data_IF_395113925993
#
_entry.id   IF_395113925993
#
_cell.length_a   1.000
_cell.length_b   1.000
_cell.length_c   1.000
_cell.angle_alpha   90.00
_cell.angle_beta   90.00
_cell.angle_gamma   90.00
#
_symmetry.space_group_name_H-M   'P 1'
#
loop_
_entity.id
_entity.type
_entity.pdbx_description
1 polymer ?
#
# COMPACT_ATOMS: atom_id res chain seq x y z
N UNK A 1 11.60 13.86 -31.53
CA UNK A 1 11.05 13.61 -30.92
C UNK A 1 10.42 12.36 -30.81
N UNK A 2 10.65 11.22 -31.85
CA UNK A 2 10.20 9.96 -31.41
C UNK A 2 10.87 9.24 -30.68
N UNK A 3 12.10 9.50 -30.46
CA UNK A 3 13.59 8.67 -29.52
C UNK A 3 13.85 9.30 -28.55
N UNK A 4 13.18 10.64 -28.08
CA UNK A 4 12.93 11.11 -26.75
C UNK A 4 11.72 10.18 -25.93
N UNK A 5 10.87 10.27 -27.12
CA UNK A 5 9.88 9.56 -26.31
C UNK A 5 9.69 7.72 -26.04
N UNK A 6 10.72 7.26 -26.68
CA UNK A 6 11.11 5.86 -26.47
C UNK A 6 12.49 5.47 -25.33
N UNK A 7 13.17 6.23 -25.34
CA UNK A 7 13.71 6.43 -24.21
C UNK A 7 13.46 7.39 -23.35
N UNK A 8 12.52 7.85 -23.12
CA UNK A 8 11.60 7.86 -21.78
C UNK A 8 10.90 6.37 -21.28
N UNK A 9 10.48 6.22 -22.32
CA UNK A 9 9.76 4.45 -22.07
C UNK A 9 11.06 3.90 -21.65
N UNK A 10 11.84 3.36 -21.97
CA UNK A 10 12.96 2.75 -21.33
C UNK A 10 13.22 3.50 -20.33
N UNK A 11 12.98 4.58 -19.72
CA UNK A 11 13.33 4.48 -18.64
C UNK A 11 12.68 4.37 -17.43
N UNK A 12 11.46 4.26 -18.23
CA UNK A 12 9.95 3.33 -17.40
C UNK A 12 9.97 2.43 -17.32
N UNK A 13 10.48 1.29 -18.05
CA UNK A 13 10.52 0.20 -18.24
C UNK A 13 11.64 -0.62 -16.81
N UNK A 14 12.70 0.39 -16.73
CA UNK A 14 13.79 0.19 -15.70
C UNK A 14 13.14 0.60 -14.33
N UNK A 15 12.22 2.07 -14.28
CA UNK A 15 11.63 2.29 -13.07
C UNK A 15 10.74 1.09 -12.59
N UNK A 16 10.13 0.72 -13.40
CA UNK A 16 8.60 0.34 -13.65
C UNK A 16 9.76 -1.43 -12.41
N UNK A 17 10.14 -2.04 -13.42
CA UNK A 17 11.13 -3.20 -12.85
C UNK A 17 11.58 -3.10 -11.51
N UNK A 18 12.20 -1.97 -11.54
CA UNK A 18 13.09 -1.74 -10.03
C UNK A 18 11.81 -1.03 -9.15
N UNK A 19 10.99 -0.57 -9.04
CA UNK A 19 9.67 -0.47 -8.40
C UNK A 19 9.19 -1.29 -8.07
N UNK A 20 9.02 -2.56 -9.10
CA UNK A 20 8.29 -3.93 -9.02
C UNK A 20 9.24 -4.72 -7.77
N UNK A 21 10.87 -4.72 -7.66
CA UNK A 21 11.40 -5.08 -7.35
C UNK A 21 12.20 -4.64 -5.79
N UNK A 22 11.54 -3.36 -5.47
CA UNK A 22 11.80 -2.56 -4.50
C UNK A 22 10.87 -2.01 -3.94
N UNK A 23 9.96 -2.70 -3.65
CA UNK A 23 8.78 -2.67 -2.66
C UNK A 23 9.18 -1.95 -1.09
N UNK A 24 10.45 -1.57 -1.40
CA UNK A 24 10.25 -1.13 0.41
C UNK A 24 11.34 0.33 0.44
N UNK A 25 12.09 1.08 -0.54
CA UNK A 25 12.47 2.16 -0.34
C UNK A 25 11.57 3.35 -0.84
N UNK A 26 11.73 4.49 0.11
CA UNK A 26 10.55 5.66 -0.29
C UNK A 26 11.11 6.44 -0.80
N UNK A 27 12.84 6.78 -1.65
CA UNK A 27 12.87 7.46 -2.46
C UNK A 27 12.34 6.73 -3.95
N UNK A 28 11.76 5.91 -4.27
CA UNK A 28 11.10 5.45 -5.22
C UNK A 28 10.74 5.92 -5.42
N UNK A 29 9.49 6.17 -4.49
CA UNK A 29 8.23 7.32 -4.49
C UNK A 29 8.18 8.05 -5.23
N UNK A 30 9.21 9.25 -4.31
CA UNK A 30 9.19 10.18 -5.11
C UNK A 30 9.75 10.33 -6.38
N UNK A 31 10.58 9.57 -6.66
CA UNK A 31 11.17 9.36 -8.15
C UNK A 31 9.87 8.98 -9.26
N UNK A 32 9.16 8.11 -8.87
CA UNK A 32 7.99 8.08 -9.27
C UNK A 32 6.97 9.26 -9.89
N UNK A 33 6.84 9.94 -8.58
CA UNK A 33 6.48 11.10 -8.56
C UNK A 33 6.80 12.63 -9.61
N UNK A 34 7.94 12.20 -9.25
CA UNK A 34 8.76 13.35 -10.19
C UNK A 34 8.41 13.30 -11.65
N UNK A 35 8.98 11.90 -11.99
CA UNK A 35 8.41 11.56 -13.17
C UNK A 35 7.03 11.64 -13.92
N UNK A 36 6.07 11.68 -13.07
CA UNK A 36 4.61 11.57 -13.07
C UNK A 36 4.57 12.95 -13.63
N UNK A 37 4.86 14.41 -12.72
CA UNK A 37 5.35 15.54 -13.23
C UNK A 37 5.80 15.91 -14.52
N UNK A 38 6.98 15.47 -14.70
CA UNK A 38 7.48 15.51 -15.86
C UNK A 38 6.73 14.86 -17.19
N UNK A 39 5.86 14.03 -16.98
CA UNK A 39 4.39 13.88 -17.94
C UNK A 39 3.71 14.67 -18.51
N UNK A 40 3.41 14.89 -17.16
CA UNK A 40 2.15 16.05 -17.20
C UNK A 40 2.77 17.45 -17.82
N UNK A 41 3.86 17.89 -17.55
CA UNK A 41 4.59 19.02 -18.27
C UNK A 41 4.90 18.93 -19.59
N UNK A 42 5.42 17.75 -20.34
CA UNK A 42 5.42 17.36 -21.40
C UNK A 42 3.80 17.71 -22.45
N UNK A 43 2.82 16.89 -21.87
CA UNK A 43 1.76 16.40 -21.89
C UNK A 43 0.72 17.84 -22.15
N UNK A 44 1.08 19.18 -21.20
CA UNK A 44 0.70 20.64 -21.51
C UNK A 44 1.69 21.10 -22.42
N UNK A 45 3.09 20.76 -22.98
CA UNK A 45 3.71 21.34 -23.94
C UNK A 45 3.34 20.45 -25.25
N UNK A 46 3.15 19.39 -25.45
CA UNK A 46 2.25 18.96 -26.52
C UNK A 46 0.91 19.78 -26.91
N UNK A 47 0.43 19.74 -26.25
CA UNK A 47 -1.05 20.36 -26.25
C UNK A 47 -1.16 21.94 -26.73
N UNK A 48 0.09 22.45 -26.37
CA UNK A 48 0.26 24.25 -26.98
C UNK A 48 0.95 24.08 -27.70
N UNK A 49 1.74 23.46 -28.64
CA UNK A 49 2.39 22.52 -29.81
C UNK A 49 1.79 22.50 -30.79
N UNK A 50 0.00 21.27 -30.37
CA UNK A 50 -0.55 20.67 -31.14
C UNK A 50 -1.98 22.01 -31.57
N UNK A 51 -1.81 22.84 -30.52
CA UNK A 51 -2.61 24.11 -30.83
C UNK A 51 -2.01 24.67 -31.83
N UNK A 52 -1.08 25.18 -31.55
CA UNK A 52 -0.14 25.88 -32.51
C UNK A 52 -0.49 26.30 -34.05
N UNK A 53 0.52 24.69 -34.00
CA UNK A 53 0.38 23.38 -35.66
C UNK A 53 -1.29 23.46 -35.99
N UNK A 54 -2.35 23.37 -35.19
CA UNK A 54 -3.52 23.77 -35.62
C UNK A 54 -3.97 25.20 -36.43
N UNK A 55 -3.58 26.22 -35.54
CA UNK A 55 -3.83 27.58 -35.99
C UNK A 55 -2.89 27.54 -37.23
N UNK A 56 -1.75 27.65 -37.26
CA UNK A 56 -0.87 27.79 -38.72
C UNK A 56 -1.49 26.92 -39.83
N UNK A 57 -2.10 25.52 -39.92
CA UNK A 57 -2.63 25.02 -40.82
C UNK A 57 -3.77 25.65 -40.97
N UNK A 58 -4.56 26.35 -39.77
CA UNK A 58 -5.83 26.92 -40.40
C UNK A 58 -5.54 28.27 -41.19
N UNK A 59 -4.47 29.12 -41.10
CA UNK A 59 -4.21 30.27 -41.81
C UNK A 59 -3.83 30.31 -42.80
N UNK A 60 -2.56 29.13 -43.25
CA UNK A 60 -2.51 28.53 -44.05
C UNK A 60 -3.40 28.09 -45.47
N UNK A 61 -4.52 27.55 -44.78
CA UNK A 61 -5.79 27.09 -45.23
C UNK A 61 -5.87 28.26 -46.12
N UNK A 62 -6.10 29.41 -45.48
CA UNK A 62 -7.34 31.07 -45.67
C UNK A 62 -6.16 31.47 -46.69
N UNK A 63 -4.22 30.88 -46.91
CA UNK A 63 -3.57 31.67 -47.93
C UNK A 63 -3.77 31.00 -48.86
N UNK A 64 -3.69 29.71 -49.11
CA UNK A 64 -3.77 28.70 -50.09
C UNK A 64 -5.40 29.17 -50.90
N UNK A 65 -6.56 29.03 -50.44
CA UNK A 65 -7.58 29.81 -51.15
C UNK A 65 -8.29 30.85 -51.51
N UNK A 66 -6.48 31.95 -51.31
CA UNK A 66 -6.43 33.04 -52.49
C UNK A 66 -5.24 33.45 -53.73
N UNK A 67 -4.48 31.99 -53.72
CA UNK A 67 -3.23 31.92 -54.22
C UNK A 67 -3.51 31.70 -55.89
N UNK A 68 -2.45 32.04 -56.74
CA UNK A 68 -2.97 31.66 -57.91
C UNK A 68 -2.04 30.40 -58.37
N UNK A 69 -2.49 29.62 -59.37
CA UNK A 69 -2.64 28.08 -59.79
C UNK A 69 -1.24 27.73 -60.04
N UNK A 70 -0.18 28.37 -60.50
CA UNK A 70 1.49 27.81 -60.70
C UNK A 70 1.68 27.43 -59.02
N UNK A 71 1.17 28.44 -57.90
CA UNK A 71 1.91 28.07 -56.45
C UNK A 71 1.36 26.84 -55.68
N UNK A 72 -0.13 26.12 -57.01
CA UNK A 72 -0.81 25.43 -55.78
C UNK A 72 0.17 24.26 -54.87
N UNK A 73 0.40 23.88 -56.01
CA UNK A 73 1.33 22.51 -55.82
C UNK A 73 2.29 22.58 -55.08
N UNK A 74 2.89 23.52 -54.82
CA UNK A 74 4.00 23.80 -53.60
C UNK A 74 3.61 24.09 -52.33
N UNK A 75 2.28 24.95 -52.52
CA UNK A 75 1.66 24.87 -51.12
C UNK A 75 0.61 23.93 -50.96
N UNK A 76 0.26 22.64 -51.55
CA UNK A 76 -0.12 21.28 -51.05
C UNK A 76 0.60 20.27 -50.74
N UNK A 77 2.06 20.62 -51.48
CA UNK A 77 3.53 19.99 -50.58
C UNK A 77 3.31 20.13 -49.06
N UNK A 78 3.70 21.81 -48.80
CA UNK A 78 3.79 22.24 -47.60
C UNK A 78 2.69 22.04 -46.51
N UNK A 79 1.49 21.89 -46.99
CA UNK A 79 0.27 21.55 -46.53
C UNK A 79 0.64 20.26 -46.11
N UNK A 80 0.60 19.25 -47.02
CA UNK A 80 0.81 17.95 -46.35
C UNK A 80 1.85 17.51 -45.59
N UNK A 81 3.28 18.31 -45.31
CA UNK A 81 3.68 18.36 -44.17
C UNK A 81 3.62 19.15 -43.09
N UNK A 82 2.85 19.92 -43.16
CA UNK A 82 2.53 20.89 -41.88
C UNK A 82 1.16 19.22 -41.27
N UNK A 83 0.46 19.15 -42.41
CA UNK A 83 -0.26 17.76 -41.31
C UNK A 83 0.19 16.66 -40.86
N UNK A 84 1.19 16.19 -41.43
CA UNK A 84 2.45 15.42 -41.14
C UNK A 84 2.57 15.67 -39.66
N UNK A 85 3.76 17.49 -39.30
CA UNK A 85 3.31 17.28 -38.17
C UNK A 85 2.48 17.13 -36.96
N UNK A 86 1.39 18.16 -37.52
CA UNK A 86 0.44 17.85 -36.59
C UNK A 86 -0.23 16.20 -35.59
N UNK A 87 0.12 15.32 -37.22
CA UNK A 87 -0.53 13.81 -36.55
C UNK A 87 0.65 13.09 -36.15
N UNK A 88 1.82 14.05 -36.02
CA UNK A 88 2.64 13.54 -35.34
C UNK A 88 2.69 14.07 -33.76
N UNK A 89 2.39 15.24 -33.80
CA UNK A 89 1.80 15.64 -32.63
C UNK A 89 0.73 15.20 -31.32
N UNK A 90 0.04 14.66 -32.34
CA UNK A 90 -1.43 13.62 -32.05
C UNK A 90 -0.89 12.39 -31.60
N UNK A 91 -0.21 12.46 -32.31
CA UNK A 91 0.62 10.61 -31.86
C UNK A 91 1.23 10.81 -30.21
N UNK A 92 2.25 11.79 -30.54
CA UNK A 92 2.75 12.05 -29.25
C UNK A 92 1.86 12.20 -27.87
N UNK A 93 1.06 12.59 -28.11
CA UNK A 93 -0.27 13.15 -27.15
C UNK A 93 -0.78 11.90 -26.31
N UNK A 94 -1.24 11.09 -27.72
CA UNK A 94 -2.15 9.95 -27.05
C UNK A 94 -1.03 8.80 -26.36
N UNK A 95 0.20 8.72 -26.60
CA UNK A 95 1.20 7.82 -26.11
C UNK A 95 1.42 8.68 -24.28
N UNK A 96 1.62 9.86 -24.33
CA UNK A 96 1.71 10.49 -23.14
C UNK A 96 0.56 10.67 -22.56
N UNK A 97 -0.48 10.71 -22.63
CA UNK A 97 -1.74 10.25 -22.25
C UNK A 97 -1.89 8.87 -21.41
N UNK A 98 -1.16 7.52 -22.59
CA UNK A 98 -1.07 6.04 -22.32
C UNK A 98 -0.12 5.59 -20.87
N UNK A 99 1.00 6.53 -20.57
CA UNK A 99 1.70 6.98 -20.09
C UNK A 99 1.70 7.32 -18.57
N UNK A 100 1.05 8.43 -18.62
CA UNK A 100 0.21 9.29 -17.14
C UNK A 100 -0.41 8.03 -16.79
N UNK A 101 -1.46 7.30 -17.18
CA UNK A 101 -2.53 5.95 -16.84
C UNK A 101 -1.59 5.35 -16.63
N UNK A 102 -0.76 4.45 -17.15
CA UNK A 102 0.57 3.33 -16.95
C UNK A 102 1.12 3.80 -15.71
N UNK A 103 1.41 5.10 -15.31
CA UNK A 103 2.08 5.75 -14.23
C UNK A 103 1.22 5.56 -12.47
N UNK A 104 0.05 6.31 -13.05
CA UNK A 104 -1.23 6.17 -12.04
C UNK A 104 -1.05 4.67 -11.62
N UNK A 105 -1.49 3.78 -12.37
CA UNK A 105 -1.61 2.22 -11.81
C UNK A 105 -0.20 1.72 -11.07
N UNK A 106 0.78 2.34 -11.43
CA UNK A 106 2.03 1.53 -10.95
C UNK A 106 2.34 2.55 -9.57
N UNK A 107 2.30 3.96 -9.50
CA UNK A 107 1.80 4.57 -8.33
C UNK A 107 0.50 3.71 -7.35
N UNK A 108 -0.09 3.18 -7.77
CA UNK A 108 -1.41 2.93 -6.90
C UNK A 108 -0.86 1.50 -6.20
N UNK A 109 -0.56 0.68 -7.32
CA UNK A 109 -0.16 -0.60 -7.24
C UNK A 109 0.79 -0.86 -5.50
N UNK A 110 2.16 0.21 -6.48
CA UNK A 110 3.38 -0.04 -5.06
C UNK A 110 2.18 0.70 -3.88
N UNK A 111 1.85 1.39 -3.60
CA UNK A 111 1.21 1.85 -2.55
C UNK A 111 0.36 0.82 -1.72
N UNK A 112 -0.60 -0.25 -2.37
CA UNK A 112 -1.14 -1.41 -1.55
C UNK A 112 -0.30 -2.47 -1.49
N UNK A 113 1.13 -2.48 -2.34
CA UNK A 113 1.96 -3.54 -1.84
C UNK A 113 2.31 -3.06 -0.60
N UNK A 114 3.30 -1.85 -0.67
CA UNK A 114 4.05 -1.12 0.42
C UNK A 114 2.98 -1.17 1.94
N UNK A 115 1.21 -1.13 1.98
CA UNK A 115 0.23 -1.00 2.88
C UNK A 115 0.23 -2.97 3.15
N UNK A 116 0.16 -3.40 2.25
CA UNK A 116 0.11 -4.99 2.45
C UNK A 116 1.26 -5.85 3.29
N UNK A 117 2.35 -5.33 2.94
CA UNK A 117 3.79 -5.40 3.53
C UNK A 117 4.11 -4.87 4.97
N UNK A 118 3.27 -3.04 5.73
CA UNK A 118 3.23 -2.85 6.46
C UNK A 118 2.17 -3.93 7.20
N UNK A 119 1.46 -3.98 6.64
CA UNK A 119 0.09 -5.07 7.65
C UNK A 119 0.52 -6.04 7.66
N UNK A 120 1.51 -6.97 7.05
CA UNK A 120 2.18 -8.22 7.44
C UNK A 120 3.21 -7.99 8.65
N UNK A 121 3.99 -7.21 8.06
CA UNK A 121 4.95 -6.79 9.75
C UNK A 121 3.95 -6.82 10.89
N UNK A 122 2.79 -5.36 10.67
CA UNK A 122 1.89 -5.31 12.05
C UNK A 122 1.72 -6.42 12.48
N UNK A 123 1.00 -7.83 11.57
CA UNK A 123 0.67 -8.94 12.00
C UNK A 123 1.27 -9.80 12.88
N UNK A 124 2.79 -9.80 12.33
CA UNK A 124 4.15 -10.36 13.32
C UNK A 124 3.84 -9.55 14.31
N UNK A 125 3.91 -8.17 14.57
CA UNK A 125 4.40 -7.84 15.61
C UNK A 125 3.31 -7.61 16.23
N UNK A 126 1.75 -8.02 16.10
CA UNK A 126 0.44 -8.53 17.00
C UNK A 126 0.77 -9.89 17.63
N UNK A 127 1.29 -10.56 16.81
CA UNK A 127 1.84 -11.89 17.63
C UNK A 127 2.95 -11.92 18.66
N UNK A 128 3.39 -10.89 18.76
CA UNK A 128 4.94 -10.35 19.69
C UNK A 128 3.99 -9.83 21.06
N UNK A 129 2.88 -9.14 20.87
CA UNK A 129 1.97 -8.56 21.77
C UNK A 129 1.15 -9.34 22.27
N UNK A 130 0.68 -10.79 21.30
CA UNK A 130 -0.17 -11.11 22.39
C UNK A 130 1.00 -11.95 23.09
N UNK A 131 2.36 -12.71 22.82
CA UNK A 131 2.98 -13.40 23.57
C UNK A 131 3.10 -12.49 24.76
N UNK A 132 3.59 -11.48 24.63
CA UNK A 132 3.55 -10.50 25.67
C UNK A 132 2.66 -10.51 26.91
N UNK A 133 1.55 -10.23 26.30
CA UNK A 133 0.22 -9.73 27.33
C UNK A 133 -0.44 -11.65 27.47
N UNK A 134 0.37 -12.75 27.28
CA UNK A 134 0.39 -13.68 28.10
C UNK A 134 1.12 -14.12 28.89
N UNK A 135 2.76 -13.84 28.66
CA UNK A 135 3.54 -13.77 29.48
C UNK A 135 2.42 -12.78 30.80
N UNK A 136 2.05 -11.48 31.02
CA UNK A 136 1.87 -10.94 32.09
C UNK A 136 0.40 -11.58 32.00
N UNK A 137 -0.39 -12.10 31.71
CA UNK A 137 -1.59 -13.11 32.16
C UNK A 137 -1.25 -13.46 32.84
N UNK A 138 -0.17 -14.46 32.97
CA UNK A 138 0.42 -15.47 33.85
C UNK A 138 0.85 -14.83 34.91
N UNK A 139 1.83 -14.06 34.83
CA UNK A 139 2.85 -13.57 36.09
C UNK A 139 1.91 -12.76 36.88
N UNK A 140 0.78 -12.02 36.53
CA UNK A 140 -0.48 -11.54 37.22
C UNK A 140 -1.00 -11.96 38.98
N UNK A 141 -1.62 -13.49 38.35
CA UNK A 141 -1.64 -14.30 39.65
C UNK A 141 -0.86 -14.48 40.42
N UNK A 142 0.48 -15.01 40.00
CA UNK A 142 1.87 -15.82 40.54
C UNK A 142 1.92 -14.66 41.33
N UNK A 143 2.01 -12.68 40.80
CA UNK A 143 2.45 -12.07 41.84
C UNK A 143 2.14 -11.45 42.95
N UNK A 144 0.56 -11.64 41.98
CA UNK A 144 -0.44 -11.52 43.54
C UNK A 144 -0.56 -12.80 44.70
N UNK A 145 -0.52 -14.15 44.40
CA UNK A 145 -0.35 -14.81 45.13
C UNK A 145 1.06 -15.14 46.10
N UNK A 146 1.99 -14.28 45.43
CA UNK A 146 3.54 -14.28 45.86
C UNK A 146 3.64 -13.53 46.68
N UNK A 147 2.60 -12.12 46.59
CA UNK A 147 2.88 -10.74 47.71
C UNK A 147 1.79 -11.08 48.88
N UNK A 148 0.73 -11.97 48.71
CA UNK A 148 -0.13 -12.03 50.03
C UNK A 148 0.69 -13.27 50.87
N UNK A 149 1.05 -13.95 50.60
CA UNK A 149 1.53 -15.53 50.79
C UNK A 149 2.91 -15.33 50.92
N UNK A 150 4.31 -14.41 50.18
CA UNK A 150 5.15 -14.37 50.87
C UNK A 150 5.95 -13.86 52.18
N UNK A 151 4.79 -13.06 52.50
CA UNK A 151 5.47 -12.36 54.05
C UNK A 151 4.87 -13.67 55.00
N UNK A 152 4.26 -14.57 55.25
CA UNK A 152 3.63 -15.73 55.79
C UNK A 152 4.68 -17.24 55.72
N UNK A 153 5.43 -16.82 54.40
CA UNK A 153 6.25 -18.03 54.39
C UNK A 153 7.69 -17.87 55.06
N UNK A 154 7.89 -17.32 54.89
CA UNK A 154 9.34 -16.64 55.08
C UNK A 154 9.78 -15.93 57.16
N UNK A 155 10.03 -16.68 57.93
CA UNK A 155 10.30 -16.21 59.25
C UNK A 155 11.97 -16.04 59.27
N UNK A 156 12.21 -14.94 59.90
CA UNK A 156 13.52 -14.63 60.35
C UNK A 156 13.42 -14.78 62.10
N UNK A 157 13.94 -15.90 62.23
CA UNK A 157 14.36 -16.25 63.59
C UNK A 157 15.69 -15.46 64.69
N UNK A 158 15.11 -15.11 65.37
CA UNK A 158 15.88 -13.96 66.21
C UNK A 158 17.37 -14.86 66.91
N UNK A 159 16.87 -15.85 67.05
CA UNK A 159 18.23 -16.44 67.93
C UNK A 159 19.47 -17.56 67.08
N UNK A 160 18.88 -17.59 65.39
CA UNK A 160 20.53 -18.60 64.49
C UNK A 160 20.67 -18.13 63.64
N UNK A 161 19.91 -16.63 63.01
CA UNK A 161 20.18 -15.80 61.73
C UNK A 161 20.07 -16.85 60.43
N UNK A 162 18.92 -17.92 60.48
CA UNK A 162 18.51 -19.07 59.68
C UNK A 162 17.52 -18.52 58.88
N UNK A 163 16.99 -18.55 58.00
CA UNK A 163 15.69 -18.81 57.09
C UNK A 163 15.10 -19.75 56.89
N UNK A 164 14.02 -19.78 58.12
CA UNK A 164 13.06 -21.03 58.16
C UNK A 164 11.72 -20.48 57.25
N UNK A 165 11.92 -21.42 56.55
CA UNK A 165 10.88 -21.97 55.04
C UNK A 165 9.46 -22.20 56.09
N UNK A 166 8.38 -22.08 55.77
CA UNK A 166 7.36 -22.78 56.35
C UNK A 166 6.76 -23.78 55.65
N UNK A 167 6.59 -24.97 56.43
CA UNK A 167 5.86 -26.58 55.93
C UNK A 167 5.16 -26.37 54.57
N UNK A 168 3.57 -24.63 54.63
CA UNK A 168 2.48 -24.68 54.08
C UNK A 168 3.27 -23.70 52.32
N UNK A 169 4.75 -24.06 52.55
CA UNK A 169 4.83 -24.10 51.03
C UNK A 169 4.35 -24.18 49.49
N UNK A 170 3.88 -25.95 50.01
CA UNK A 170 2.78 -26.51 49.12
C UNK A 170 1.68 -25.81 48.65
N UNK A 171 0.96 -24.85 49.68
CA UNK A 171 -0.29 -24.26 49.69
C UNK A 171 -0.37 -23.06 48.36
N UNK A 172 1.10 -22.68 48.35
CA UNK A 172 1.46 -21.64 46.79
C UNK A 172 1.06 -22.70 45.90
N UNK A 173 1.63 -23.23 45.48
CA UNK A 173 1.09 -24.38 44.37
C UNK A 173 -0.42 -24.76 44.31
N UNK A 174 -1.46 -24.87 45.10
CA UNK A 174 -2.30 -25.39 44.92
C UNK A 174 -3.16 -24.28 44.51
N UNK A 175 -2.85 -22.99 45.56
CA UNK A 175 -3.57 -21.83 44.70
C UNK A 175 -3.38 -21.18 43.31
N UNK A 176 -1.79 -21.02 43.40
CA UNK A 176 -1.71 -20.15 41.36
C UNK A 176 -1.69 -20.81 41.03
N UNK A 177 -1.87 -22.52 40.90
CA UNK A 177 -2.05 -23.37 39.22
C UNK A 177 -3.26 -23.09 38.99
N UNK A 178 -4.45 -23.63 39.54
CA UNK A 178 -5.71 -23.31 39.95
C UNK A 178 -5.97 -21.65 39.21
N UNK A 179 -5.73 -20.53 39.80
CA UNK A 179 -5.99 -19.02 39.28
C UNK A 179 -5.52 -18.92 38.06
N UNK A 180 -4.22 -19.63 37.48
CA UNK A 180 -3.64 -19.17 36.41
C UNK A 180 -4.25 -20.12 35.51
N UNK A 181 -4.71 -21.23 35.83
CA UNK A 181 -5.51 -22.03 34.55
C UNK A 181 -7.06 -21.56 34.39
N UNK A 182 -7.71 -20.93 35.38
CA UNK A 182 -8.91 -19.79 35.41
C UNK A 182 -8.67 -18.84 34.30
N UNK A 183 -7.48 -18.18 34.22
CA UNK A 183 -7.76 -16.64 33.85
C UNK A 183 -6.99 -17.27 32.74
N UNK A 184 -6.35 -18.21 31.97
CA UNK A 184 -6.01 -18.88 31.14
C UNK A 184 -6.99 -18.93 29.88
N UNK A 185 -7.32 -19.86 30.82
CA UNK A 185 -9.13 -20.54 30.28
C UNK A 185 -10.36 -19.80 30.03
N UNK A 186 -10.07 -18.63 30.76
CA UNK A 186 -11.02 -17.38 30.01
C UNK A 186 -10.65 -16.79 28.92
N UNK A 187 -9.30 -16.35 28.79
CA UNK A 187 -8.89 -15.74 27.75
C UNK A 187 -9.30 -16.98 26.29
N UNK A 188 -8.99 -17.99 26.42
CA UNK A 188 -9.37 -18.52 25.51
C UNK A 188 -10.50 -19.28 24.73
N UNK A 189 -11.33 -18.83 25.70
CA UNK A 189 -12.46 -19.06 25.55
C UNK A 189 -13.22 -17.43 25.05
N UNK A 190 -12.55 -16.34 25.74
CA UNK A 190 -13.01 -15.05 24.83
C UNK A 190 -12.44 -14.75 23.16
N UNK A 191 -11.36 -15.25 23.08
CA UNK A 191 -10.50 -15.47 21.79
C UNK A 191 -11.59 -16.52 20.62
N UNK A 192 -12.27 -18.01 21.21
CA UNK A 192 -12.97 -18.68 20.66
C UNK A 192 -14.10 -17.96 20.10
N UNK A 193 -14.83 -17.58 21.09
CA UNK A 193 -15.98 -16.63 20.90
C UNK A 193 -15.73 -15.84 19.37
N UNK A 194 -14.91 -14.60 19.30
CA UNK A 194 -14.44 -13.63 19.10
C UNK A 194 -14.27 -14.31 17.09
N UNK A 195 -13.49 -15.15 17.30
CA UNK A 195 -12.94 -16.32 15.66
C UNK A 195 -14.17 -16.71 15.75
N UNK A 196 -15.41 -17.15 16.35
CA UNK A 196 -17.16 -17.89 15.50
C UNK A 196 -17.66 -16.73 15.04
N UNK A 197 -17.34 -15.46 15.65
CA UNK A 197 -18.48 -14.30 15.43
C UNK A 197 -17.79 -13.98 13.70
N UNK A 198 -16.61 -13.62 13.59
CA UNK A 198 -15.63 -13.50 12.54
C UNK A 198 -16.19 -14.47 11.43
N UNK A 199 -16.47 -15.43 11.73
CA UNK A 199 -16.84 -16.39 10.66
C UNK A 199 -17.92 -16.27 10.12
N UNK A 200 -18.96 -16.13 11.11
CA UNK A 200 -20.38 -16.04 10.89
C UNK A 200 -20.85 -14.70 9.58
N UNK A 201 -20.01 -13.68 10.07
CA UNK A 201 -19.78 -12.11 9.31
C UNK A 201 -19.59 -12.17 8.37
N UNK A 202 -18.39 -13.41 7.68
CA UNK A 202 -18.04 -13.84 6.20
C UNK A 202 -18.91 -14.01 5.37
N UNK A 203 -19.66 -15.16 5.91
CA UNK A 203 -20.62 -16.30 5.71
C UNK A 203 -21.72 -15.37 5.13
N UNK A 204 -22.29 -14.21 5.83
CA UNK A 204 -23.23 -13.58 5.43
C UNK A 204 -22.80 -12.55 4.20
N UNK A 205 -21.82 -12.14 4.33
CA UNK A 205 -21.06 -11.13 3.30
C UNK A 205 -21.10 -11.81 1.85
N UNK A 206 -20.67 -13.09 1.99
CA UNK A 206 -21.06 -14.08 0.74
C UNK A 206 -21.66 -14.15 -0.06
N UNK A 207 -23.05 -14.24 1.27
CA UNK A 207 -24.22 -14.40 0.66
C UNK A 207 -25.02 -13.34 0.11
N UNK A 208 -24.49 -12.10 0.53
CA UNK A 208 -24.86 -10.75 0.38
C UNK A 208 -24.47 -10.54 -1.35
N UNK A 209 -23.35 -10.62 -1.90
CA UNK A 209 -22.75 -10.42 -2.57
C UNK A 209 -22.64 -11.47 -4.21
N UNK A 210 -23.31 -12.92 -3.91
CA UNK A 210 -23.78 -13.81 -4.97
C UNK A 210 -25.53 -12.95 -4.99
N UNK A 211 -26.37 -12.34 -4.15
CA UNK A 211 -27.59 -11.95 -4.12
C UNK A 211 -27.61 -10.41 -5.30
N UNK A 212 -26.54 -9.57 -4.65
CA UNK A 212 -26.90 -8.47 -5.59
C UNK A 212 -25.86 -8.53 -6.91
N UNK A 213 -25.02 -9.71 -7.02
CA UNK A 213 -24.64 -10.26 -8.80
C UNK A 213 -25.48 -10.82 -9.41
N UNK A 214 -26.54 -11.49 -8.54
CA UNK A 214 -27.65 -12.45 -9.10
C UNK A 214 -29.07 -11.39 -9.64
N UNK A 215 -28.85 -10.14 -8.59
CA UNK A 215 -30.26 -9.35 -8.82
C UNK A 215 -29.99 -8.07 -9.75
N UNK A 216 -28.42 -8.13 -9.74
CA UNK A 216 -27.84 -6.11 -10.25
C UNK A 216 -27.78 -5.84 -11.59
N UNK A 217 -27.93 -7.32 -12.49
CA UNK A 217 -28.29 -7.29 -13.93
C UNK A 217 -29.65 -6.70 -14.61
#
# INVERSE_FOLDING_TARGET
MDSTVWEVSKVFGKIETRALMLSQERESFTGLHNVAKHIVHLQESCDATYLIVQKVLAHFKLLQSKASDENKVLMESTWGMLTQVETSFETVNLRLRSLDRRMQSVIALSFHLVAAEGNRIMQSDSNTMTTIGLVTLIFLPLTTVSTIFGSQFFGVSDEDDSLTVSKDFWIFWVISIPVTVIVVGAWYAVKWRRFELATRNKQIMARQHQVTEKYGA
#
